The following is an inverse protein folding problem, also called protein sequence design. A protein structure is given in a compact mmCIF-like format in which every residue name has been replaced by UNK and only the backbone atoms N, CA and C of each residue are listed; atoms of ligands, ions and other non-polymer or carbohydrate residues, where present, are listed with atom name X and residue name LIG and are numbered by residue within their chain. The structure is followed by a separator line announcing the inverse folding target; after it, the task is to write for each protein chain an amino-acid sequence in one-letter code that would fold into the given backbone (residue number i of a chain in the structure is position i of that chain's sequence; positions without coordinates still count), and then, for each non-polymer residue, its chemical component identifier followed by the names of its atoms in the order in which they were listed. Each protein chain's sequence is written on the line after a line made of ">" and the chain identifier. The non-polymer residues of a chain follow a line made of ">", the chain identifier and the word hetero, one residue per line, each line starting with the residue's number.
data_IF_211742282996
#
_entry.id   IF_211742282996
#
_cell.length_a   1.000
_cell.length_b   1.000
_cell.length_c   1.000
_cell.angle_alpha   90.00
_cell.angle_beta   90.00
_cell.angle_gamma   90.00
#
_symmetry.space_group_name_H-M   'P 1'
#
loop_
_entity.id
_entity.type
_entity.pdbx_description
1 polymer ?
#
# COMPACT_ATOMS: atom_id res chain seq x y z
N UNK A 1 16.33 -7.31 -8.55
CA UNK A 1 14.88 -6.48 -9.13
C UNK A 1 13.74 -7.79 -9.01
N UNK A 2 12.62 -7.12 -8.50
CA UNK A 2 11.62 -8.44 -7.49
C UNK A 2 10.80 -8.60 -9.04
N UNK A 3 10.76 -9.82 -8.87
CA UNK A 3 9.77 -11.03 -10.21
C UNK A 3 8.39 -9.80 -10.31
N UNK A 4 8.03 -9.31 -9.66
CA UNK A 4 6.61 -8.54 -9.65
C UNK A 4 6.87 -7.68 -10.30
N UNK A 5 7.94 -7.05 -10.68
CA UNK A 5 8.42 -5.57 -11.74
C UNK A 5 8.13 -6.27 -12.54
N UNK A 6 9.16 -7.53 -13.32
CA UNK A 6 9.05 -7.92 -14.88
C UNK A 6 7.74 -8.10 -14.78
N UNK A 7 6.94 -8.77 -13.96
CA UNK A 7 5.38 -9.54 -14.25
C UNK A 7 4.31 -8.05 -14.98
N UNK A 8 4.26 -7.12 -14.06
CA UNK A 8 3.36 -6.05 -13.95
C UNK A 8 3.71 -4.97 -15.20
N UNK A 9 5.01 -4.90 -15.80
CA UNK A 9 5.85 -4.02 -16.81
C UNK A 9 5.15 -3.88 -17.92
N UNK A 10 4.76 -5.27 -18.74
CA UNK A 10 4.08 -4.88 -19.80
C UNK A 10 2.73 -5.95 -20.13
N UNK A 11 1.70 -5.99 -18.99
CA UNK A 11 0.91 -6.64 -19.30
C UNK A 11 -0.43 -5.73 -18.78
N UNK A 12 -1.61 -6.17 -19.92
CA UNK A 12 -3.03 -5.16 -19.89
C UNK A 12 -3.80 -5.43 -18.68
N UNK A 13 -4.66 -4.75 -17.84
CA UNK A 13 -5.34 -5.36 -16.95
C UNK A 13 -6.22 -6.74 -16.80
N UNK A 14 -6.45 -7.18 -18.38
CA UNK A 14 -6.87 -8.33 -18.28
C UNK A 14 -6.45 -9.43 -18.31
N UNK A 15 -5.13 -9.35 -17.88
CA UNK A 15 -4.22 -10.73 -17.47
C UNK A 15 -3.53 -10.45 -16.22
N UNK A 16 -4.20 -9.98 -15.23
CA UNK A 16 -3.22 -10.49 -13.67
C UNK A 16 -3.78 -11.46 -13.47
N UNK A 17 -3.03 -12.16 -12.94
CA UNK A 17 -3.08 -13.58 -12.18
C UNK A 17 -2.97 -12.98 -11.05
N UNK A 18 -3.75 -14.40 -10.30
CA UNK A 18 -3.72 -14.46 -8.47
C UNK A 18 -1.95 -14.55 -8.27
N UNK A 19 -1.88 -13.90 -7.00
CA UNK A 19 -0.13 -13.51 -6.56
C UNK A 19 -1.06 -14.57 -4.80
N UNK A 20 -0.21 -15.70 -4.45
CA UNK A 20 -0.18 -15.92 -3.12
C UNK A 20 1.15 -14.74 -2.18
N UNK A 21 0.97 -14.46 -1.45
CA UNK A 21 1.63 -13.77 -0.71
C UNK A 21 1.63 -13.86 0.81
N UNK A 22 2.50 -14.58 1.46
CA UNK A 22 3.16 -14.09 2.60
C UNK A 22 3.65 -12.70 3.50
N UNK A 23 2.97 -13.00 4.49
CA UNK A 23 3.63 -11.06 5.32
C UNK A 23 4.84 -11.98 6.11
N UNK A 24 4.91 -10.88 6.74
CA UNK A 24 6.68 -11.21 7.84
C UNK A 24 5.46 -11.61 9.70
N UNK A 25 4.54 -12.01 9.18
CA UNK A 25 3.52 -12.59 10.08
C UNK A 25 3.32 -13.97 10.20
N UNK A 26 3.57 -14.92 9.21
CA UNK A 26 3.47 -15.96 8.31
C UNK A 26 2.20 -16.23 8.16
N UNK A 27 1.59 -15.30 7.89
CA UNK A 27 0.21 -15.25 6.95
C UNK A 27 -0.04 -15.65 5.72
N UNK A 28 -0.46 -16.89 5.44
CA UNK A 28 -0.49 -16.77 3.46
C UNK A 28 -1.41 -16.41 3.40
N UNK A 29 -1.53 -14.95 1.93
CA UNK A 29 -2.82 -14.22 1.62
C UNK A 29 -2.99 -14.75 0.22
N UNK A 30 -4.34 -15.76 -0.77
CA UNK A 30 -4.28 -15.61 -1.52
C UNK A 30 -5.08 -13.95 -2.33
N UNK A 31 -4.35 -12.46 -3.16
CA UNK A 31 -4.78 -11.87 -3.38
C UNK A 31 -4.83 -11.78 -4.66
N UNK A 32 -5.80 -10.86 -5.32
CA UNK A 32 -5.81 -10.63 -6.65
C UNK A 32 -4.78 -9.07 -6.90
N UNK A 33 -3.69 -9.41 -7.43
CA UNK A 33 -2.88 -8.07 -7.66
C UNK A 33 -3.53 -6.88 -8.60
N UNK A 34 -3.77 -5.41 -8.79
CA UNK A 34 -4.50 -4.31 -9.80
C UNK A 34 -3.68 -3.32 -9.72
N UNK A 35 -2.42 -2.91 -9.07
CA UNK A 35 -1.14 -1.95 -9.24
C UNK A 35 -0.55 -1.77 -8.42
N UNK A 36 1.16 -1.28 -8.95
CA UNK A 36 1.81 -0.79 -8.39
C UNK A 36 2.17 0.38 -7.76
N UNK A 37 2.06 0.96 -6.74
CA UNK A 37 2.45 2.17 -6.78
C UNK A 37 3.83 2.42 -5.94
N UNK A 38 4.32 3.73 -6.48
CA UNK A 38 5.56 4.15 -5.84
C UNK A 38 5.83 5.13 -5.17
N UNK A 39 5.89 5.47 -4.11
CA UNK A 39 5.67 6.62 -3.18
C UNK A 39 6.85 6.59 -2.27
N UNK A 40 6.99 8.09 -1.31
CA UNK A 40 7.80 7.87 -0.39
C UNK A 40 9.39 6.66 -0.15
N UNK A 41 10.02 6.57 -1.68
CA UNK A 41 11.11 5.26 -1.68
C UNK A 41 10.20 4.46 -1.21
N UNK A 42 9.20 3.70 -1.27
CA UNK A 42 8.97 2.30 -1.03
C UNK A 42 7.96 2.03 -2.46
N UNK A 43 7.73 0.70 -2.84
CA UNK A 43 6.66 0.13 -3.64
C UNK A 43 5.64 -0.71 -2.88
N UNK A 44 4.57 -0.01 -3.45
CA UNK A 44 3.07 -0.81 -2.58
C UNK A 44 2.61 -1.74 -3.91
N UNK A 45 1.75 -2.73 -3.61
CA UNK A 45 1.16 -3.35 -3.88
C UNK A 45 -0.22 -3.15 -3.70
N UNK A 46 -0.94 -2.86 -4.53
CA UNK A 46 -2.60 -2.33 -4.26
C UNK A 46 -3.53 -3.70 -5.05
N UNK A 47 -4.12 -4.46 -3.79
CA UNK A 47 -4.64 -5.99 -4.48
C UNK A 47 -5.62 -6.29 -3.81
N UNK A 48 -6.75 -6.81 -4.11
CA UNK A 48 -7.96 -7.22 -3.53
C UNK A 48 -7.46 -9.04 -2.62
N UNK A 49 -8.17 -8.57 -1.50
CA UNK A 49 -8.03 -9.82 -0.69
C UNK A 49 -9.23 -10.88 -0.54
N UNK A 50 -10.08 -11.19 -1.23
CA UNK A 50 -11.31 -11.45 -1.69
C UNK A 50 -12.50 -10.63 -0.55
N UNK A 51 -12.08 -9.53 -0.22
CA UNK A 51 -13.39 -9.31 0.87
C UNK A 51 -13.08 -7.35 0.28
N UNK A 52 -12.10 -6.82 -0.08
CA UNK A 52 -11.66 -5.54 0.00
C UNK A 52 -10.18 -4.77 -0.77
N UNK A 53 -9.94 -3.90 -1.19
CA UNK A 53 -8.82 -3.37 -1.94
C UNK A 53 -7.61 -3.22 -0.74
N UNK A 54 -6.95 -3.74 -0.83
CA UNK A 54 -5.96 -3.20 0.28
C UNK A 54 -4.67 -3.37 -0.25
N UNK A 55 -3.48 -2.22 0.22
CA UNK A 55 -2.20 -1.58 -0.10
C UNK A 55 -1.20 -2.32 0.98
N UNK A 56 -0.67 -3.21 0.43
CA UNK A 56 0.74 -4.13 0.59
C UNK A 56 1.85 -4.01 0.19
N UNK A 57 3.00 -3.81 0.87
CA UNK A 57 4.10 -3.09 0.74
C UNK A 57 5.04 -4.50 0.21
N UNK A 58 5.60 -4.09 -0.78
CA UNK A 58 6.27 -5.08 -1.63
C UNK A 58 7.21 -5.70 -1.03
N UNK A 59 8.27 -4.89 -0.07
CA UNK A 59 9.16 -5.33 0.48
C UNK A 59 9.22 -5.94 1.87
N UNK A 60 8.03 -6.32 2.53
CA UNK A 60 7.42 -6.98 3.40
C UNK A 60 7.17 -8.10 2.81
N UNK A 61 6.88 -8.44 1.56
CA UNK A 61 6.44 -9.36 0.57
C UNK A 61 7.86 -10.84 0.68
N UNK A 62 7.06 -11.76 1.19
CA UNK A 62 8.03 -13.01 1.05
C UNK A 62 7.16 -14.22 0.57
N UNK A 63 8.22 -15.27 -0.32
CA UNK A 63 7.16 -16.31 -1.27
C UNK A 63 6.21 -16.16 -1.77
N UNK A 64 6.57 -15.15 -2.66
CA UNK A 64 5.66 -15.04 -3.74
C UNK A 64 5.18 -15.95 -4.71
N UNK A 65 4.50 -16.48 -4.25
CA UNK A 65 3.91 -17.46 -5.77
C UNK A 65 2.54 -17.09 -6.41
N UNK A 66 2.96 -17.57 -8.26
CA UNK A 66 1.66 -16.55 -8.71
C UNK A 66 0.49 -17.92 -9.53
N UNK A 67 -0.58 -17.88 -9.52
CA UNK A 67 -1.70 -18.92 -9.59
C UNK A 67 -2.01 -18.38 -10.85
N UNK A 68 -2.40 -19.21 -12.00
CA UNK A 68 -3.10 -19.04 -13.17
C UNK A 68 -4.87 -19.31 -12.69
N UNK A 69 -4.94 -17.99 -11.95
CA UNK A 69 -6.52 -17.98 -11.49
C UNK A 69 -7.08 -16.60 -12.08
N UNK A 70 -8.19 -16.78 -12.25
CA UNK A 70 -8.62 -15.17 -12.74
C UNK A 70 -9.03 -14.46 -11.61
N UNK A 71 -8.35 -13.12 -12.09
CA UNK A 71 -7.83 -11.90 -10.77
C UNK A 71 -9.30 -11.75 -10.23
N UNK A 72 -10.09 -11.59 -8.76
CA UNK A 72 -11.06 -11.03 -8.25
C UNK A 72 -11.27 -9.31 -7.75
N UNK A 73 -12.20 -8.98 -7.98
CA UNK A 73 -12.10 -7.44 -7.14
C UNK A 73 -11.68 -6.19 -8.56
N UNK A 74 -12.42 -6.43 -9.70
CA UNK A 74 -12.30 -5.61 -10.64
C UNK A 74 -13.41 -4.64 -10.32
N UNK A 75 -14.52 -4.94 -10.04
CA UNK A 75 -15.07 -3.68 -9.08
C UNK A 75 -15.20 -3.12 -8.44
N UNK A 76 -14.89 -3.64 -7.43
CA UNK A 76 -13.84 -2.62 -6.35
C UNK A 76 -12.75 -1.53 -6.71
N UNK A 77 -12.10 -2.48 -7.85
CA UNK A 77 -10.81 -1.17 -7.85
C UNK A 77 -11.31 -0.23 -8.57
N UNK A 78 -12.09 -0.67 -9.83
CA UNK A 78 -12.97 0.60 -10.72
C UNK A 78 -13.54 1.87 -9.60
N UNK A 79 -13.60 1.57 -8.32
CA UNK A 79 -14.33 2.79 -7.13
C UNK A 79 -13.05 3.29 -6.98
N UNK A 80 -11.45 2.94 -6.72
CA UNK A 80 -10.63 3.81 -6.17
C UNK A 80 -10.37 4.80 -7.72
N UNK A 81 -10.12 5.58 -6.50
CA UNK A 81 -9.40 6.84 -7.39
C UNK A 81 -8.22 7.12 -6.73
N UNK A 82 -6.79 6.17 -7.83
CA UNK A 82 -5.38 6.53 -7.40
C UNK A 82 -5.26 7.89 -6.91
N UNK A 83 -5.72 8.94 -7.11
CA UNK A 83 -5.29 9.99 -6.42
C UNK A 83 -5.27 10.15 -5.39
N UNK A 84 -6.35 9.59 -4.97
CA UNK A 84 -6.93 9.80 -2.92
C UNK A 84 -5.92 8.90 -2.59
N UNK A 85 -5.12 7.67 -3.13
CA UNK A 85 -3.67 6.64 -2.09
C UNK A 85 -2.57 7.89 -2.34
N UNK A 86 -1.93 8.63 -3.10
CA UNK A 86 -1.00 9.06 -3.09
C UNK A 86 -0.82 10.32 -2.08
N UNK A 87 -1.93 11.11 -1.40
CA UNK A 87 -2.05 11.79 -0.50
C UNK A 87 -2.28 11.38 0.81
N UNK A 88 -2.71 10.16 1.16
CA UNK A 88 -3.34 8.95 2.55
C UNK A 88 -1.49 8.78 3.22
N UNK A 89 -0.43 8.49 2.79
CA UNK A 89 0.53 7.95 3.27
C UNK A 89 1.53 8.39 4.15
N UNK A 90 0.85 8.46 5.40
CA UNK A 90 1.37 8.67 6.64
C UNK A 90 1.24 7.17 7.08
N UNK A 91 2.86 6.29 6.89
CA UNK A 91 2.24 5.05 7.41
C UNK A 91 1.44 4.15 7.55
N UNK A 92 0.39 3.55 6.55
CA UNK A 92 -0.47 2.50 6.05
C UNK A 92 -1.66 2.29 7.15
N UNK A 93 -1.53 3.49 7.95
CA UNK A 93 -3.30 3.60 8.32
C UNK A 93 -4.31 3.18 7.84
N UNK A 94 -4.91 2.66 7.47
CA UNK A 94 -6.19 2.37 7.21
C UNK A 94 -7.15 2.95 8.04
N UNK A 95 -8.21 4.06 7.77
CA UNK A 95 -9.34 4.69 8.49
C UNK A 95 -9.38 5.91 8.00
N UNK A 96 -10.41 6.66 9.16
CA UNK A 96 -10.90 7.57 9.61
C UNK A 96 -9.88 8.75 9.42
N UNK A 97 -9.46 10.00 8.66
CA UNK A 97 -8.50 10.70 9.07
C UNK A 97 -8.82 11.24 10.77
N UNK A 98 -7.95 11.61 11.80
CA UNK A 98 -8.02 11.94 12.93
C UNK A 98 -7.41 13.48 13.32
N UNK A 99 -7.35 13.86 14.01
CA UNK A 99 -6.56 15.07 14.34
C UNK A 99 -6.06 14.33 15.90
N UNK A 100 -4.90 14.31 16.11
CA UNK A 100 -3.89 13.49 17.06
C UNK A 100 -3.16 14.61 17.70
N UNK A 101 -2.74 14.39 19.54
CA UNK A 101 -2.04 15.62 19.89
C UNK A 101 -0.94 14.75 19.95
N UNK A 102 0.43 14.94 20.13
CA UNK A 102 1.32 14.26 20.64
C UNK A 102 2.58 14.98 21.49
N UNK A 103 3.09 14.37 21.81
CA UNK A 103 4.03 15.57 23.19
C UNK A 103 5.05 14.92 23.15
N UNK A 104 6.49 15.97 22.97
CA UNK A 104 7.80 15.36 22.73
C UNK A 104 8.63 15.96 23.29
N UNK A 105 9.75 15.72 23.68
CA UNK A 105 11.18 16.84 24.44
C UNK A 105 11.00 18.45 23.21
N UNK A 106 10.98 19.40 23.93
CA UNK A 106 11.47 20.75 23.04
C UNK A 106 12.45 20.92 22.15
N UNK A 107 13.89 19.88 22.48
CA UNK A 107 14.66 19.88 21.40
C UNK A 107 14.45 19.27 20.06
N UNK A 108 13.55 18.55 19.85
CA UNK A 108 12.65 17.78 18.83
C UNK A 108 11.81 18.66 18.04
N UNK A 109 11.58 19.94 18.16
CA UNK A 109 10.40 21.04 17.54
C UNK A 109 10.80 20.62 16.24
N UNK A 110 12.47 21.02 15.92
CA UNK A 110 12.51 20.99 14.33
C UNK A 110 12.36 19.76 13.43
N UNK A 111 12.09 18.63 14.19
CA UNK A 111 12.13 17.10 13.52
C UNK A 111 11.13 16.69 13.28
N UNK A 112 9.82 17.63 14.16
CA UNK A 112 8.13 18.14 14.14
C UNK A 112 7.82 18.60 12.90
N UNK A 113 8.35 19.84 12.81
CA UNK A 113 8.42 20.29 11.67
C UNK A 113 8.30 19.84 10.26
N UNK A 114 9.92 19.87 10.26
CA UNK A 114 10.17 18.89 8.96
C UNK A 114 9.76 17.64 8.49
N UNK A 115 8.53 16.93 9.48
CA UNK A 115 7.99 15.65 9.59
C UNK A 115 6.79 15.94 8.97
N UNK A 116 5.85 17.17 9.77
CA UNK A 116 4.69 17.24 9.77
C UNK A 116 4.21 18.28 9.26
N UNK A 117 5.40 19.40 8.53
CA UNK A 117 5.14 20.29 7.96
C UNK A 117 4.72 21.64 9.03
N UNK A 118 4.52 23.01 8.38
CA UNK A 118 4.45 24.06 9.59
C UNK A 118 3.24 24.72 9.93
N UNK A 119 2.37 23.85 9.47
CA UNK A 119 0.89 23.91 9.61
C UNK A 119 0.08 23.38 11.09
N UNK A 120 1.43 22.62 11.54
CA UNK A 120 1.34 21.84 13.43
C UNK A 120 1.21 22.99 14.52
N UNK A 121 -0.24 22.78 15.09
CA UNK A 121 -0.08 23.32 16.51
C UNK A 121 0.67 22.73 17.71
N UNK A 122 1.64 23.99 18.09
CA UNK A 122 2.49 24.09 19.03
C UNK A 122 1.67 24.20 20.17
N UNK A 123 1.46 23.78 21.42
CA UNK A 123 0.90 23.81 22.22
C UNK A 123 1.79 24.18 23.96
#
# INVERSE_FOLDING_TARGET
>A
MNHLQEAFGHRTLEEIEVAEVSDYKDDIKCISPWAVIYDNNFYYLLAYDGKKMRVYRIDHMEGVEVEEAEAEGLEEFKKIKLSDYTKQTFGMYSGELQSVTMRFPNNMVGTVLDRFGREVTLM
#
